data_IF_190966845295
#
_entry.id   IF_190966845295
#
_cell.length_a   1.000
_cell.length_b   1.000
_cell.length_c   1.000
_cell.angle_alpha   90.00
_cell.angle_beta   90.00
_cell.angle_gamma   90.00
#
_symmetry.space_group_name_H-M   'P 1'
#
loop_
_entity.id
_entity.type
_entity.pdbx_description
1 polymer ?
#
# COMPACT_ATOMS: atom_id res chain seq x y z
N UNK A 1 -21.60 8.10 -0.44
CA UNK A 1 -20.66 9.00 0.55
C UNK A 1 -19.40 9.61 -0.28
N UNK A 2 -19.70 10.70 -0.69
CA UNK A 2 -17.93 11.38 -1.17
C UNK A 2 -18.44 12.21 0.32
N UNK A 3 -17.40 11.85 1.29
CA UNK A 3 -17.28 12.68 2.20
C UNK A 3 -15.67 13.46 1.99
N UNK A 4 -15.92 14.95 2.40
CA UNK A 4 -15.27 15.96 1.91
C UNK A 4 -14.05 16.00 3.56
N UNK A 5 -12.69 15.48 2.70
CA UNK A 5 -11.82 14.96 3.60
C UNK A 5 -11.18 16.73 3.72
N UNK A 6 -11.30 17.29 4.96
CA UNK A 6 -10.60 18.61 4.58
C UNK A 6 -9.32 18.61 6.02
N UNK A 7 -8.67 17.32 5.66
CA UNK A 7 -7.82 16.93 5.77
C UNK A 7 -6.22 17.07 5.33
N UNK A 8 -5.11 17.55 5.87
CA UNK A 8 -3.43 17.19 4.89
C UNK A 8 -3.81 15.76 4.39
N UNK A 9 -2.81 16.28 2.98
CA UNK A 9 -3.14 15.11 2.45
C UNK A 9 -1.42 15.69 1.86
N UNK A 10 -0.79 13.86 1.89
CA UNK A 10 0.88 14.01 1.59
C UNK A 10 0.48 13.06 -0.14
N UNK A 11 1.66 13.56 -0.82
CA UNK A 11 2.06 12.86 -2.00
C UNK A 11 3.34 11.91 -2.35
N UNK A 12 3.24 11.34 -2.52
CA UNK A 12 4.51 10.11 -2.56
C UNK A 12 4.38 9.45 -3.83
N UNK A 13 5.48 8.56 -3.68
CA UNK A 13 5.55 8.05 -5.24
C UNK A 13 5.77 6.64 -4.52
N UNK A 14 4.80 5.60 -5.73
CA UNK A 14 4.82 4.10 -5.38
C UNK A 14 6.15 3.81 -5.42
N UNK A 15 6.67 3.35 -5.11
CA UNK A 15 8.24 2.61 -4.59
C UNK A 15 7.70 1.00 -5.82
N UNK A 16 6.56 0.90 -6.13
CA UNK A 16 7.12 -0.27 -7.44
C UNK A 16 6.72 0.30 -8.92
N UNK A 17 5.54 0.38 -8.54
CA UNK A 17 4.59 1.40 -10.06
C UNK A 17 5.41 2.62 -10.52
N UNK A 18 6.39 3.35 -9.47
CA UNK A 18 6.85 4.77 -9.63
C UNK A 18 5.48 5.62 -9.62
N UNK A 19 4.26 5.25 -9.99
CA UNK A 19 3.19 6.70 -9.93
C UNK A 19 3.21 7.23 -8.87
N UNK A 20 2.87 8.43 -8.49
CA UNK A 20 2.78 9.32 -7.62
C UNK A 20 0.99 8.94 -7.10
N UNK A 21 0.79 8.45 -5.84
CA UNK A 21 -0.46 8.42 -4.69
C UNK A 21 -0.01 9.43 -3.70
N UNK A 22 -1.73 9.95 -3.52
CA UNK A 22 -2.21 10.07 -2.23
C UNK A 22 -2.33 9.32 -0.93
N UNK A 23 -1.52 9.99 -0.30
CA UNK A 23 -2.29 9.65 1.52
C UNK A 23 -2.93 10.71 2.24
N UNK A 24 -3.81 10.25 3.01
CA UNK A 24 -4.54 11.29 3.69
C UNK A 24 -4.64 11.05 5.14
N UNK A 25 -4.63 12.50 5.89
CA UNK A 25 -4.40 12.15 7.30
C UNK A 25 -5.26 11.76 7.72
N UNK A 26 -5.22 10.54 8.83
CA UNK A 26 -5.32 9.97 9.80
C UNK A 26 -5.69 8.48 9.72
N UNK A 27 -4.89 8.31 8.28
CA UNK A 27 -4.40 7.38 7.41
C UNK A 27 -3.77 6.67 7.69
N UNK A 28 -2.90 4.86 8.30
CA UNK A 28 -1.70 4.35 8.83
C UNK A 28 -0.75 4.61 7.30
N UNK A 29 -1.21 4.68 6.40
CA UNK A 29 -0.13 5.59 5.32
C UNK A 29 0.09 6.56 4.97
N UNK A 30 -0.88 7.27 5.94
CA UNK A 30 -0.02 9.09 5.83
C UNK A 30 1.02 9.01 7.23
N UNK A 31 0.62 8.33 8.42
CA UNK A 31 1.96 8.23 9.52
C UNK A 31 2.64 7.61 9.20
N UNK A 32 3.12 6.76 8.47
CA UNK A 32 4.27 5.73 7.72
C UNK A 32 4.69 7.03 6.73
N UNK A 33 4.42 7.60 5.59
CA UNK A 33 4.60 8.46 4.99
C UNK A 33 4.98 9.54 5.66
N UNK A 34 4.60 10.13 6.63
CA UNK A 34 5.11 10.92 7.39
C UNK A 34 6.17 11.18 8.52
N UNK A 35 6.07 9.85 9.07
CA UNK A 35 7.70 9.38 9.64
C UNK A 35 8.87 9.01 8.92
N UNK A 36 8.30 8.27 7.48
CA UNK A 36 9.89 8.35 6.84
C UNK A 36 9.38 8.64 5.43
N UNK A 37 9.58 9.70 5.02
CA UNK A 37 9.02 10.12 3.54
C UNK A 37 10.22 9.56 2.29
N UNK A 38 11.22 9.24 2.67
CA UNK A 38 11.53 8.35 1.71
C UNK A 38 11.58 6.99 1.71
N UNK A 39 10.88 6.36 2.35
CA UNK A 39 10.85 5.15 2.76
C UNK A 39 10.25 4.29 1.60
N UNK A 40 10.12 3.20 1.27
CA UNK A 40 9.36 2.07 0.23
C UNK A 40 7.91 1.86 0.49
N UNK A 41 7.06 3.38 0.12
CA UNK A 41 5.53 2.91 -0.09
C UNK A 41 5.35 2.88 -1.31
N UNK A 42 4.15 2.39 -1.28
CA UNK A 42 3.58 1.37 -2.03
C UNK A 42 1.96 2.06 -2.32
N UNK A 43 1.26 2.23 -3.37
CA UNK A 43 -0.06 2.78 -3.84
C UNK A 43 -0.76 1.55 -3.53
N UNK A 44 -2.21 1.74 -3.47
CA UNK A 44 -3.40 0.81 -3.24
C UNK A 44 -3.37 -0.59 -3.95
N UNK A 45 -3.38 -0.11 -5.20
CA UNK A 45 -3.20 -1.32 -6.33
C UNK A 45 -2.14 -2.06 -6.14
N UNK A 46 -0.74 -1.77 -6.03
CA UNK A 46 0.20 -2.52 -5.52
C UNK A 46 0.35 -3.23 -4.39
N UNK A 47 0.15 -2.27 -3.41
CA UNK A 47 -0.01 -3.36 -2.32
C UNK A 47 -1.20 -4.47 -2.46
N UNK A 48 -2.42 -4.10 -2.93
CA UNK A 48 -3.65 -5.26 -2.99
C UNK A 48 -2.98 -5.92 -4.14
N UNK A 49 -1.92 -6.30 -5.05
CA UNK A 49 -1.44 -7.14 -5.90
C UNK A 49 -0.24 -8.08 -4.88
N UNK A 50 0.39 -7.37 -4.61
CA UNK A 50 1.51 -8.20 -3.45
C UNK A 50 0.19 -9.05 -2.59
N UNK A 51 -0.61 -8.12 -1.89
CA UNK A 51 -1.22 -8.89 -0.75
C UNK A 51 -1.76 -10.42 -1.46
N UNK A 52 -2.66 -10.48 -2.77
CA UNK A 52 -3.35 -11.50 -3.07
C UNK A 52 -1.86 -12.16 -3.89
N UNK A 53 -0.78 -12.23 -4.59
CA UNK A 53 0.17 -12.94 -4.70
C UNK A 53 0.52 -13.93 -3.60
N UNK A 54 0.52 -12.77 -2.48
CA UNK A 54 1.14 -13.47 -1.10
C UNK A 54 0.31 -14.34 -1.12
N UNK A 55 -1.27 -14.28 -0.72
CA UNK A 55 -2.45 -15.03 -0.45
C UNK A 55 -2.24 -16.69 -1.56
N UNK A 56 -1.92 -16.20 -2.53
CA UNK A 56 -1.88 -17.25 -3.88
C UNK A 56 -0.91 -18.60 -3.49
N UNK A 57 0.25 -17.91 -3.16
CA UNK A 57 1.59 -18.42 -3.09
C UNK A 57 1.47 -19.32 -1.83
N UNK A 58 1.20 -19.16 -0.44
CA UNK A 58 0.67 -19.35 0.59
C UNK A 58 -0.92 -20.52 0.49
N UNK A 59 -1.14 -20.20 -0.60
CA UNK A 59 -2.19 -21.19 -0.54
C UNK A 59 -1.96 -22.62 -0.99
N UNK A 60 -1.03 -22.27 -2.26
CA UNK A 60 -0.13 -23.33 -2.83
C UNK A 60 0.97 -24.22 -2.04
N UNK A 61 1.35 -23.74 -1.27
CA UNK A 61 1.95 -24.07 -0.09
C UNK A 61 1.37 -25.69 0.97
N UNK A 62 0.15 -24.93 1.45
CA UNK A 62 -1.09 -25.24 1.84
C UNK A 62 -1.45 -26.78 1.10
N UNK A 63 -1.71 -26.46 -0.16
CA UNK A 63 -1.91 -27.38 -0.76
C UNK A 63 -1.37 -28.73 -1.76
N UNK A 64 0.38 -28.27 -1.87
CA UNK A 64 1.28 -29.23 -2.29
C UNK A 64 2.53 -29.55 -1.60
N UNK A 65 2.36 -28.83 -0.24
CA UNK A 65 3.44 -29.39 0.82
C UNK A 65 4.72 -29.16 -0.12
N UNK A 66 4.95 -28.52 -0.98
CA UNK A 66 6.26 -27.96 -1.50
C UNK A 66 7.00 -26.38 -1.03
N UNK A 67 7.78 -25.74 -0.60
CA UNK A 67 8.47 -24.81 0.03
C UNK A 67 9.43 -24.25 -1.24
#
# INVERSE_FOLDING_TARGET
MQGQFNGFRFHSTCYICKRTFEVFEGTQAYDQVKRNFKGMHCCEDCKHRIELEARLQFGRRLLTGKD
#
